data_IF_041841068510
#
_entry.id   IF_041841068510
#
_cell.length_a   1.000
_cell.length_b   1.000
_cell.length_c   1.000
_cell.angle_alpha   90.00
_cell.angle_beta   90.00
_cell.angle_gamma   90.00
#
_symmetry.space_group_name_H-M   'P 1'
#
loop_
_entity.id
_entity.type
_entity.pdbx_description
1 polymer ?
#
# COMPACT_ATOMS: atom_id res chain seq x y z
N UNK A 1 -15.28 -60.67 39.76
CA UNK A 1 -15.28 -60.31 40.25
C UNK A 1 -14.10 -59.07 40.43
N UNK A 2 -13.47 -58.47 40.31
CA UNK A 2 -13.07 -57.11 40.56
C UNK A 2 -12.30 -56.26 39.25
N UNK A 3 -12.75 -55.59 38.90
CA UNK A 3 -12.24 -55.08 38.12
C UNK A 3 -11.19 -53.85 38.25
N UNK A 4 -9.98 -53.67 37.29
CA UNK A 4 -9.24 -52.41 37.82
C UNK A 4 -9.86 -51.88 36.39
N UNK A 5 -9.99 -50.71 36.96
CA UNK A 5 -10.39 -49.53 36.38
C UNK A 5 -8.68 -48.35 35.88
N UNK A 6 -8.64 -48.19 34.43
CA UNK A 6 -7.04 -47.54 34.29
C UNK A 6 -8.56 -46.38 33.63
N UNK A 7 -7.46 -45.46 34.77
CA UNK A 7 -7.93 -43.70 34.64
C UNK A 7 -6.41 -43.45 33.73
N UNK A 8 -6.27 -43.53 32.68
CA UNK A 8 -5.11 -42.61 32.00
C UNK A 8 -6.11 -41.29 31.76
N UNK A 9 -5.58 -40.26 33.01
CA UNK A 9 -5.71 -38.75 32.70
C UNK A 9 -5.05 -38.00 31.71
N UNK A 10 -5.82 -37.98 30.50
CA UNK A 10 -5.04 -37.33 29.05
C UNK A 10 -5.27 -35.83 29.54
N UNK A 11 -3.98 -35.03 30.02
CA UNK A 11 -3.98 -33.81 30.02
C UNK A 11 -4.04 -33.19 28.12
N UNK A 12 -5.06 -32.59 28.13
CA UNK A 12 -4.73 -32.40 26.77
C UNK A 12 -4.70 -30.35 27.38
N UNK A 13 -3.66 -30.29 27.23
CA UNK A 13 -2.72 -29.40 26.90
C UNK A 13 -3.07 -28.52 25.95
N UNK A 14 -4.17 -27.47 25.83
CA UNK A 14 -4.65 -27.00 24.62
C UNK A 14 -3.68 -25.62 24.54
N UNK A 15 -2.43 -25.88 23.88
CA UNK A 15 -1.29 -25.19 23.35
C UNK A 15 -2.34 -24.34 22.26
N UNK A 16 -2.73 -22.81 22.90
CA UNK A 16 -2.54 -21.63 21.66
C UNK A 16 -1.81 -21.73 20.64
N UNK A 17 -1.95 -22.51 19.68
CA UNK A 17 -1.05 -22.16 18.51
C UNK A 17 -1.39 -20.80 18.32
N UNK A 18 -0.56 -19.99 18.45
CA UNK A 18 -0.43 -18.26 18.08
C UNK A 18 -0.47 -18.53 16.53
N UNK A 19 -1.64 -17.83 16.00
CA UNK A 19 -1.92 -17.81 14.78
C UNK A 19 -1.17 -16.85 14.02
N UNK A 20 0.05 -17.59 13.33
CA UNK A 20 0.75 -16.89 12.69
C UNK A 20 0.53 -16.38 11.12
N UNK A 21 1.10 -15.22 10.60
CA UNK A 21 0.54 -14.81 9.22
C UNK A 21 1.98 -14.52 8.72
N UNK A 22 2.36 -15.05 7.51
CA UNK A 22 3.93 -15.60 7.19
C UNK A 22 3.52 -14.71 5.97
N UNK A 23 4.53 -13.46 5.25
CA UNK A 23 4.55 -12.36 4.41
C UNK A 23 6.08 -12.82 4.28
N UNK A 24 6.16 -13.13 2.89
CA UNK A 24 7.30 -13.66 2.43
C UNK A 24 8.14 -12.53 1.12
N UNK A 25 9.19 -12.69 1.32
CA UNK A 25 10.33 -11.80 0.24
C UNK A 25 10.13 -12.18 -1.23
N UNK A 26 9.23 -11.23 -2.12
CA UNK A 26 9.54 -11.52 -3.37
C UNK A 26 7.72 -12.42 -4.03
N UNK A 27 7.54 -12.45 -2.94
CA UNK A 27 5.56 -13.41 -3.35
C UNK A 27 4.82 -12.14 -3.40
N UNK A 28 3.80 -12.31 -4.45
CA UNK A 28 3.06 -11.71 -5.13
C UNK A 28 1.73 -11.62 -4.37
N UNK A 29 1.31 -10.55 -3.53
CA UNK A 29 -0.33 -10.00 -2.53
C UNK A 29 -1.14 -9.55 -3.37
N UNK A 30 -2.04 -10.01 -4.01
CA UNK A 30 -3.30 -9.41 -4.38
C UNK A 30 -3.96 -8.39 -3.18
N UNK A 31 -4.55 -7.09 -3.41
CA UNK A 31 -4.93 -6.03 -2.68
C UNK A 31 -5.76 -4.99 -3.36
N UNK A 32 -6.47 -4.19 -3.05
CA UNK A 32 -7.14 -3.13 -3.77
C UNK A 32 -7.34 -2.07 -2.97
N UNK A 33 -7.35 -0.79 -3.74
CA UNK A 33 -7.20 0.41 -3.20
C UNK A 33 -8.44 0.39 -1.99
N UNK A 34 -8.63 0.89 -0.71
CA UNK A 34 -9.91 1.09 -0.79
C UNK A 34 -10.32 2.69 -0.59
N UNK A 35 -9.37 3.63 -0.43
CA UNK A 35 -9.64 4.66 -0.99
C UNK A 35 -9.04 5.38 -2.23
N UNK A 36 -9.69 6.25 -2.84
CA UNK A 36 -9.20 7.26 -4.12
C UNK A 36 -8.04 7.87 -3.69
N UNK A 37 -7.07 8.16 -4.28
CA UNK A 37 -5.95 9.23 -4.00
C UNK A 37 -5.86 9.94 -5.45
N UNK A 38 -5.23 11.42 -4.47
CA UNK A 38 -4.99 12.28 -6.27
C UNK A 38 -3.10 12.13 -5.66
N UNK A 39 -2.76 11.67 -6.58
CA UNK A 39 -1.03 12.15 -6.40
C UNK A 39 -0.83 13.21 -7.44
N UNK A 40 -0.42 13.98 -6.62
CA UNK A 40 0.14 14.98 -7.96
C UNK A 40 1.70 15.01 -8.21
N UNK A 41 1.89 15.50 -9.75
CA UNK A 41 3.35 14.93 -10.74
C UNK A 41 4.34 15.72 -10.02
N UNK A 42 4.11 16.50 -9.63
CA UNK A 42 5.18 17.71 -8.94
C UNK A 42 4.73 18.00 -7.93
N UNK A 43 5.61 18.18 -6.58
CA UNK A 43 5.45 18.01 -5.26
C UNK A 43 6.69 17.61 -4.36
N UNK A 44 7.33 18.21 -3.07
CA UNK A 44 8.53 17.80 -2.85
C UNK A 44 8.08 16.86 -1.14
N UNK A 45 6.92 17.07 -0.84
CA UNK A 45 6.86 17.16 0.66
C UNK A 45 5.11 15.87 0.53
N UNK A 46 3.99 16.46 0.42
CA UNK A 46 2.92 16.04 0.10
C UNK A 46 2.60 14.55 -0.20
N UNK A 47 3.23 13.55 0.72
CA UNK A 47 2.94 12.09 -0.08
C UNK A 47 1.54 11.75 0.74
N UNK A 48 0.84 11.50 -0.28
CA UNK A 48 -0.32 11.10 -0.55
C UNK A 48 -0.80 9.96 0.28
N UNK A 49 -1.71 10.27 1.43
CA UNK A 49 -1.95 8.77 1.73
C UNK A 49 -3.37 7.65 1.00
N UNK A 50 -2.67 6.81 1.06
CA UNK A 50 -3.59 5.72 0.02
C UNK A 50 -3.49 4.37 0.97
N UNK A 51 -4.61 3.74 1.54
CA UNK A 51 -4.96 2.55 1.87
C UNK A 51 -5.34 1.10 0.65
N UNK A 52 -4.49 -0.06 0.99
CA UNK A 52 -5.08 -1.01 0.64
C UNK A 52 -5.75 -1.78 1.94
N UNK A 53 -7.04 -3.14 0.74
CA UNK A 53 -6.92 -4.19 1.88
C UNK A 53 -6.41 -5.50 1.01
N UNK A 54 -5.49 -6.39 1.50
CA UNK A 54 -5.28 -7.61 1.44
C UNK A 54 -6.23 -8.78 0.96
N UNK A 55 -6.38 -9.47 0.04
CA UNK A 55 -6.76 -10.37 -0.61
C UNK A 55 -5.88 -11.85 0.63
N UNK A 56 -6.81 -12.16 1.82
CA UNK A 56 -6.15 -13.51 2.36
C UNK A 56 -6.98 -13.99 2.70
N UNK A 57 -6.84 -15.26 1.97
CA UNK A 57 -7.73 -17.08 2.89
C UNK A 57 -8.17 -16.95 3.51
N UNK A 58 -8.60 -17.25 4.52
CA UNK A 58 -8.98 -17.86 5.57
C UNK A 58 -8.36 -19.15 5.65
N UNK A 59 -8.33 -19.47 7.33
CA UNK A 59 -8.55 -18.96 8.19
C UNK A 59 -8.09 -17.95 9.01
N UNK A 60 -6.73 -17.49 8.26
CA UNK A 60 -5.93 -16.84 9.41
C UNK A 60 -5.71 -15.12 9.73
N UNK A 61 -6.41 -14.94 8.87
CA UNK A 61 -6.91 -12.90 8.99
C UNK A 61 -8.05 -12.54 8.64
N UNK A 62 -9.23 -11.94 9.27
CA UNK A 62 -10.79 -11.66 9.15
C UNK A 62 -10.39 -10.30 7.61
N UNK A 63 -9.46 -9.73 8.32
CA UNK A 63 -8.99 -8.39 7.00
C UNK A 63 -7.12 -7.69 7.25
N UNK A 64 -6.51 -7.70 6.71
CA UNK A 64 -5.27 -6.75 6.80
C UNK A 64 -5.32 -6.08 6.09
N UNK A 65 -5.49 -4.65 6.55
CA UNK A 65 -5.02 -3.54 5.65
C UNK A 65 -3.63 -2.71 5.66
N UNK A 66 -2.79 -1.85 4.59
CA UNK A 66 -1.85 -1.23 4.45
C UNK A 66 -2.20 -0.06 4.50
N UNK A 67 -1.52 1.08 5.14
CA UNK A 67 -1.00 2.03 4.98
C UNK A 67 0.30 2.86 3.66
N UNK A 68 0.20 3.47 2.63
CA UNK A 68 0.94 3.81 1.95
C UNK A 68 1.07 5.04 1.58
N UNK A 69 2.36 5.55 1.31
CA UNK A 69 2.07 7.51 0.47
C UNK A 69 2.67 6.66 -1.39
N UNK A 70 1.69 7.81 -1.98
CA UNK A 70 1.68 8.26 -3.14
C UNK A 70 2.36 9.45 -3.51
N UNK A 71 3.67 9.16 -4.66
CA UNK A 71 3.76 10.03 -4.96
C UNK A 71 3.31 10.02 -6.85
N UNK A 72 3.06 10.81 -7.48
CA UNK A 72 3.01 10.95 -9.17
C UNK A 72 4.19 11.32 -9.54
N UNK A 73 4.34 10.16 -10.43
CA UNK A 73 5.78 10.52 -11.54
C UNK A 73 5.40 10.88 -12.87
N UNK A 74 6.11 12.00 -13.08
CA UNK A 74 5.95 13.10 -13.47
C UNK A 74 6.05 12.55 -15.26
N UNK A 75 6.49 11.21 -15.80
CA UNK A 75 6.70 10.75 -17.28
C UNK A 75 6.22 10.07 -17.17
N UNK A 76 4.91 9.24 -16.27
CA UNK A 76 4.24 8.42 -16.69
C UNK A 76 3.15 8.48 -15.98
N UNK A 77 0.99 7.69 -16.31
CA UNK A 77 0.50 8.39 -15.75
C UNK A 77 0.29 6.94 -14.48
N UNK A 78 1.72 6.93 -14.00
CA UNK A 78 1.56 6.29 -12.68
C UNK A 78 2.04 7.03 -11.36
N UNK A 79 1.17 6.12 -10.45
CA UNK A 79 1.50 7.02 -9.05
C UNK A 79 2.58 5.22 -8.20
N UNK A 80 3.37 6.29 -7.70
CA UNK A 80 4.57 5.27 -7.19
C UNK A 80 3.89 5.39 -5.89
N UNK A 81 4.28 3.95 -4.91
CA UNK A 81 3.36 3.51 -3.67
C UNK A 81 4.71 3.01 -3.19
N UNK A 82 4.85 3.70 -2.01
CA UNK A 82 6.21 3.51 -0.82
C UNK A 82 5.09 2.65 0.20
N UNK A 83 5.15 1.53 1.06
CA UNK A 83 4.01 1.05 1.79
C UNK A 83 4.74 1.48 3.40
N UNK A 84 4.57 1.37 4.32
CA UNK A 84 4.67 2.15 5.66
C UNK A 84 4.32 1.01 6.94
N UNK A 85 2.91 1.07 6.77
CA UNK A 85 2.49 0.24 7.97
C UNK A 85 1.69 -0.72 7.46
N UNK A 86 1.51 -2.20 8.12
CA UNK A 86 0.19 -2.98 7.84
C UNK A 86 -0.35 -2.92 9.43
N UNK A 87 -1.68 -3.14 9.24
CA UNK A 87 -2.64 -3.32 10.55
C UNK A 87 -3.27 -4.65 10.07
N UNK A 88 -3.58 -5.64 10.68
CA UNK A 88 -4.38 -7.16 10.63
C UNK A 88 -5.14 -6.97 11.87
N UNK A 89 -6.38 -7.60 11.52
CA UNK A 89 -6.98 -8.31 12.51
C UNK A 89 -7.63 -9.81 12.28
N UNK A 90 -7.40 -10.71 13.64
CA UNK A 90 -7.58 -12.06 13.67
C UNK A 90 -8.82 -12.10 13.61
N UNK A 91 -9.42 -13.35 13.48
CA UNK A 91 -10.86 -13.98 13.67
C UNK A 91 -11.32 -13.74 15.23
N UNK A 92 -10.38 -13.85 16.12
CA UNK A 92 -11.00 -13.69 17.41
C UNK A 92 -11.00 -12.08 18.06
N UNK A 93 -10.62 -11.29 16.53
CA UNK A 93 -10.46 -9.78 17.30
C UNK A 93 -9.51 -9.40 17.61
N UNK A 94 -8.06 -9.73 17.88
CA UNK A 94 -6.71 -9.45 18.34
C UNK A 94 -6.23 -8.64 17.17
N UNK A 95 -5.35 -7.29 17.42
CA UNK A 95 -5.06 -6.21 16.04
C UNK A 95 -3.66 -6.22 16.31
N UNK A 96 -2.65 -6.73 15.34
CA UNK A 96 -1.61 -6.20 15.29
C UNK A 96 -1.68 -4.76 14.04
N UNK A 97 -0.25 -4.51 14.51
CA UNK A 97 0.42 -3.36 13.64
C UNK A 97 1.76 -3.00 13.77
N UNK A 98 2.44 -3.20 12.69
CA UNK A 98 3.71 -3.48 12.28
C UNK A 98 3.96 -2.03 11.45
N UNK A 99 5.46 -1.61 10.90
CA UNK A 99 5.86 -1.62 9.78
C UNK A 99 6.33 -2.68 8.99
N UNK A 100 6.34 -1.88 7.59
CA UNK A 100 6.62 -2.44 6.71
C UNK A 100 7.23 -1.78 5.33
N UNK A 101 8.10 -2.38 4.61
CA UNK A 101 8.35 -1.92 3.46
C UNK A 101 7.85 -2.52 2.27
N UNK A 102 7.84 -2.10 1.34
CA UNK A 102 7.34 -2.63 -0.35
C UNK A 102 7.16 -1.52 -0.35
N UNK A 103 6.87 -2.30 -2.12
CA UNK A 103 6.03 -1.48 -3.32
C UNK A 103 4.70 -1.90 -3.97
N UNK A 104 4.36 -0.95 -4.21
CA UNK A 104 2.92 -1.33 -5.32
C UNK A 104 3.22 -1.40 -6.97
N UNK A 105 2.38 -2.59 -7.67
CA UNK A 105 2.31 -1.95 -8.76
C UNK A 105 0.53 -2.13 -9.21
N UNK A 106 0.32 -2.01 -10.77
CA UNK A 106 -0.98 -2.45 -11.35
C UNK A 106 -0.78 -3.80 -11.53
N UNK A 107 -1.64 -4.82 -12.17
CA UNK A 107 -2.10 -5.76 -12.78
C UNK A 107 -0.99 -6.10 -14.03
N UNK A 108 -0.07 -5.33 -14.41
CA UNK A 108 0.73 -4.73 -15.18
C UNK A 108 1.99 -5.51 -14.64
N UNK A 109 2.22 -5.41 -13.49
CA UNK A 109 3.40 -5.96 -12.85
C UNK A 109 4.66 -5.03 -13.08
N UNK A 110 4.09 -3.52 -13.73
CA UNK A 110 5.18 -2.41 -13.75
C UNK A 110 4.78 -2.26 -11.87
N UNK A 111 6.07 -1.23 -11.59
CA UNK A 111 6.05 -0.34 -10.75
C UNK A 111 4.88 0.93 -10.86
N UNK A 112 3.78 1.33 -9.81
CA UNK A 112 3.61 2.09 -9.45
C UNK A 112 1.68 1.90 -10.06
N UNK A 113 1.01 2.45 -9.26
CA UNK A 113 -0.57 2.60 -9.82
C UNK A 113 -1.18 3.01 -11.17
N UNK A 114 -1.37 2.35 -12.23
CA UNK A 114 -1.90 3.54 -13.38
C UNK A 114 -2.94 4.42 -12.80
N UNK A 115 -3.15 5.42 -13.29
CA UNK A 115 -4.96 6.34 -12.60
C UNK A 115 -4.73 7.25 -13.92
N UNK A 116 -6.33 8.39 -14.29
CA UNK A 116 -6.28 9.42 -14.81
C UNK A 116 -5.35 10.44 -14.87
N UNK A 117 -4.81 10.94 -15.98
CA UNK A 117 -4.12 11.97 -15.82
C UNK A 117 -5.18 13.34 -15.68
N UNK A 118 -5.56 13.87 -14.39
CA UNK A 118 -6.42 15.08 -14.51
C UNK A 118 -5.40 16.70 -14.20
N UNK A 119 -5.89 17.07 -15.00
CA UNK A 119 -4.99 18.62 -15.37
C UNK A 119 -4.90 18.63 -16.92
N UNK A 120 -4.91 20.31 -16.73
CA UNK A 120 -4.48 20.60 -18.21
C UNK A 120 -3.05 20.54 -18.61
N UNK A 121 -2.64 19.89 -19.30
CA UNK A 121 -1.52 19.53 -19.74
C UNK A 121 -1.17 20.38 -20.80
N UNK A 122 -1.86 21.44 -21.31
CA UNK A 122 -1.58 22.56 -22.51
C UNK A 122 -0.97 23.45 -21.33
N UNK A 123 -1.87 23.60 -20.19
CA UNK A 123 -1.21 24.89 -19.69
C UNK A 123 0.27 24.83 -18.61
N UNK A 124 0.43 22.96 -18.44
CA UNK A 124 1.43 22.81 -17.97
C UNK A 124 2.60 23.21 -19.27
N UNK A 125 2.42 22.85 -20.53
CA UNK A 125 3.35 23.39 -21.08
C UNK A 125 3.64 24.82 -21.56
N UNK A 126 2.52 25.45 -21.65
CA UNK A 126 2.68 26.94 -21.63
C UNK A 126 3.53 27.41 -20.42
N UNK A 127 3.19 27.00 -19.70
CA UNK A 127 3.86 27.79 -18.42
C UNK A 127 5.23 27.32 -18.44
N UNK A 128 5.49 26.12 -18.24
CA UNK A 128 7.21 25.69 -19.13
C UNK A 128 7.69 26.61 -20.06
N UNK A 129 6.90 26.82 -21.27
CA UNK A 129 7.64 27.81 -21.77
C UNK A 129 7.96 29.18 -21.27
N UNK A 130 6.91 29.35 -20.86
CA UNK A 130 7.18 31.11 -20.20
C UNK A 130 8.78 30.82 -19.48
N UNK A 131 8.47 29.92 -18.28
CA UNK A 131 9.46 29.50 -17.26
C UNK A 131 10.93 30.08 -18.02
N UNK A 132 11.21 29.21 -19.18
CA UNK A 132 12.60 29.31 -19.80
C UNK A 132 13.05 30.53 -19.87
N UNK A 133 12.44 31.36 -20.30
CA UNK A 133 12.68 32.90 -20.44
C UNK A 133 12.52 33.84 -19.32
N UNK A 134 12.10 32.93 -17.78
CA UNK A 134 11.42 34.59 -17.06
C UNK A 134 12.08 34.98 -16.18
N UNK A 135 13.89 34.77 -15.84
CA UNK A 135 14.59 35.43 -15.35
C UNK A 135 14.11 34.46 -13.87
N UNK A 136 14.13 33.54 -13.64
CA UNK A 136 13.24 33.67 -11.75
C UNK A 136 14.24 32.55 -11.51
N UNK A 137 14.55 32.39 -10.09
CA UNK A 137 15.31 31.06 -9.80
C UNK A 137 14.58 29.38 -9.83
N UNK A 138 15.47 28.71 -9.93
CA UNK A 138 15.11 27.44 -9.89
C UNK A 138 13.57 26.89 -8.97
N UNK A 139 13.46 27.39 -7.43
CA UNK A 139 12.78 27.38 -6.59
C UNK A 139 11.76 27.71 -7.11
N UNK A 140 11.72 29.36 -7.23
CA UNK A 140 10.69 30.19 -8.12
C UNK A 140 9.52 28.91 -9.28
N UNK A 141 10.83 28.83 -10.32
CA UNK A 141 9.74 27.87 -11.42
C UNK A 141 9.48 26.76 -10.90
N UNK A 142 9.64 26.09 -9.80
CA UNK A 142 8.98 25.03 -9.32
C UNK A 142 7.94 25.22 -8.42
N UNK A 143 7.93 25.78 -7.44
CA UNK A 143 6.59 26.57 -6.85
C UNK A 143 5.24 26.82 -7.92
N UNK A 144 5.99 27.89 -9.07
CA UNK A 144 4.75 27.66 -10.34
C UNK A 144 4.26 26.64 -10.90
N UNK A 145 5.70 25.97 -11.25
CA UNK A 145 5.26 24.00 -11.94
C UNK A 145 3.70 23.59 -11.00
N UNK A 146 4.25 23.59 -9.64
CA UNK A 146 3.39 23.02 -8.87
C UNK A 146 1.92 23.22 -8.67
N UNK A 147 1.64 24.41 -9.08
CA UNK A 147 0.33 25.44 -9.24
C UNK A 147 -0.33 24.81 -10.29
N UNK A 148 0.32 24.20 -11.33
CA UNK A 148 0.13 23.68 -12.58
C UNK A 148 -0.17 21.99 -12.91
N UNK A 149 0.10 21.95 -11.94
CA UNK A 149 0.86 20.38 -11.86
C UNK A 149 -0.28 19.45 -12.62
N UNK A 150 -0.20 18.46 -13.28
CA UNK A 150 -1.36 17.24 -13.51
C UNK A 150 -1.75 16.56 -12.19
N UNK A 151 -2.37 15.96 -11.97
CA UNK A 151 -2.58 14.93 -10.88
C UNK A 151 -3.03 13.59 -11.41
N UNK A 152 -2.36 12.28 -10.92
CA UNK A 152 -2.71 11.03 -11.60
C UNK A 152 -3.48 10.77 -9.90
N UNK A 153 -5.08 10.53 -11.18
CA UNK A 153 -6.08 10.29 -10.10
C UNK A 153 -6.34 8.91 -9.91
N UNK A 154 -6.26 7.96 -8.89
CA UNK A 154 -6.63 6.51 -8.69
C UNK A 154 -7.74 6.63 -8.15
N UNK A 155 -8.80 5.10 -8.52
CA UNK A 155 -9.88 5.29 -7.93
C UNK A 155 -9.90 3.98 -7.02
N UNK A 156 -10.75 4.12 -6.35
CA UNK A 156 -11.16 2.99 -4.77
C UNK A 156 -11.32 1.94 -5.66
N UNK A 157 -11.23 0.84 -4.97
CA UNK A 157 -11.88 -0.39 -5.10
C UNK A 157 -10.81 -1.02 -6.61
N UNK A 158 -9.54 -0.23 -6.69
CA UNK A 158 -8.78 -0.47 -7.74
C UNK A 158 -8.09 -1.42 -7.36
N UNK A 159 -7.89 -2.83 -8.03
CA UNK A 159 -6.95 -4.42 -7.96
C UNK A 159 -5.47 -4.01 -8.36
N UNK A 160 -4.69 -4.25 -7.29
CA UNK A 160 -3.03 -4.12 -7.46
C UNK A 160 -2.39 -4.67 -6.69
N UNK A 161 -1.03 -5.43 -7.05
CA UNK A 161 -0.28 -5.95 -6.88
C UNK A 161 1.04 -5.77 -5.87
N UNK A 162 0.68 -6.30 -4.27
CA UNK A 162 1.85 -5.68 -3.76
C UNK A 162 2.90 -6.90 -3.48
N UNK A 163 4.14 -6.38 -3.30
CA UNK A 163 5.74 -6.67 -3.04
C UNK A 163 5.85 -5.80 -1.83
N UNK A 164 6.32 -7.08 -0.89
CA UNK A 164 7.32 -6.70 0.30
C UNK A 164 8.88 -6.39 0.10
N UNK A 165 9.25 -5.92 1.06
CA UNK A 165 11.27 -6.00 0.50
C UNK A 165 11.48 -6.84 1.64
N UNK A 166 10.93 -7.25 2.57
CA UNK A 166 11.37 -8.30 3.53
C UNK A 166 10.64 -9.55 3.84
N UNK A 167 10.78 -10.25 4.40
CA UNK A 167 9.83 -11.45 5.00
C UNK A 167 9.89 -11.11 6.25
N UNK A 168 8.47 -11.66 6.99
CA UNK A 168 8.05 -11.05 8.07
C UNK A 168 6.77 -11.91 8.53
N UNK A 169 6.43 -11.65 9.89
CA UNK A 169 5.22 -12.70 10.40
C UNK A 169 4.80 -12.02 11.32
N UNK A 170 3.24 -11.91 11.09
CA UNK A 170 2.09 -11.49 12.12
C UNK A 170 1.98 -12.75 13.10
N UNK A 171 1.62 -12.34 14.12
CA UNK A 171 1.55 -13.13 15.28
C UNK A 171 0.27 -12.62 16.00
N UNK A 172 -0.45 -13.27 16.73
CA UNK A 172 -1.65 -12.77 17.77
C UNK A 172 -1.68 -14.08 18.36
#
# INVERSE_FOLDING_TARGET
>A
MKSILVSLLLLLSVTSIAETLQFQLGTEYEAYTLTGVNAPMFGDKEKQPIIFELHISPPYAKYCTLLGYTNGHYMSERALVSLSSITCRSTEGSVYTGKVDGFVTDLDKIAGIKGDVVGNVEKLKATMNQLKNSGNTAAQNMDILKSVSPIISIAAKKDVIIFFTESFQVSY
#
